data_IF_504088504033
#
_entry.id   IF_504088504033
#
_cell.length_a   1.000
_cell.length_b   1.000
_cell.length_c   1.000
_cell.angle_alpha   90.00
_cell.angle_beta   90.00
_cell.angle_gamma   90.00
#
_symmetry.space_group_name_H-M   'P 1'
#
loop_
_entity.id
_entity.type
_entity.pdbx_description
1 polymer ?
#
# COMPACT_ATOMS: atom_id res chain seq x y z
N UNK A 1 -0.38 -2.52 29.28
CA UNK A 1 -0.41 -1.45 29.87
C UNK A 1 -0.35 -0.09 29.02
N UNK A 2 0.03 -0.07 27.73
CA UNK A 2 -0.57 0.68 26.82
C UNK A 2 -1.78 0.87 26.06
N UNK A 3 -2.31 0.25 26.41
CA UNK A 3 -3.93 -0.12 25.53
C UNK A 3 -5.13 0.84 25.70
N UNK A 4 -4.68 0.93 26.66
CA UNK A 4 -5.71 2.87 27.16
C UNK A 4 -5.42 3.89 26.20
N UNK A 5 -3.65 3.84 25.79
CA UNK A 5 -3.98 4.91 24.90
C UNK A 5 -4.05 4.93 23.69
N UNK A 6 -4.92 4.06 23.15
CA UNK A 6 -5.37 3.47 21.69
C UNK A 6 -6.70 3.18 22.14
N UNK A 7 -7.44 3.51 22.86
CA UNK A 7 -9.08 3.48 23.17
C UNK A 7 -9.35 4.80 23.30
N UNK A 8 -10.67 4.09 21.94
CA UNK A 8 -11.06 5.72 21.39
C UNK A 8 -11.72 6.54 22.55
N UNK A 9 -11.60 7.73 22.33
CA UNK A 9 -12.10 8.90 23.56
C UNK A 9 -13.60 9.29 23.13
N UNK A 10 -14.81 8.74 23.55
CA UNK A 10 -16.11 8.49 22.82
C UNK A 10 -16.72 8.15 21.73
N UNK A 11 -17.79 8.16 21.15
CA UNK A 11 -18.11 8.05 20.17
C UNK A 11 -17.55 8.42 18.28
N UNK A 12 -16.12 8.42 18.85
CA UNK A 12 -15.51 9.30 17.41
C UNK A 12 -15.11 7.84 16.73
N UNK A 13 -15.16 8.09 15.61
CA UNK A 13 -14.54 6.81 14.75
C UNK A 13 -13.18 6.31 14.98
N UNK A 14 -12.17 5.67 14.61
CA UNK A 14 -10.98 5.63 14.71
C UNK A 14 -10.27 6.05 13.84
N UNK A 15 -9.89 7.59 13.81
CA UNK A 15 -9.32 8.66 13.11
C UNK A 15 -7.94 8.54 13.25
N UNK A 16 -7.22 9.24 12.39
CA UNK A 16 -5.58 9.15 11.93
C UNK A 16 -5.57 10.42 13.27
N UNK A 17 -6.32 11.25 13.45
CA UNK A 17 -5.68 12.65 14.03
C UNK A 17 -5.60 11.42 15.83
N UNK A 18 -6.52 10.91 16.21
CA UNK A 18 -6.80 9.77 17.53
C UNK A 18 -5.35 9.28 17.41
N UNK A 19 -4.89 8.57 16.37
CA UNK A 19 -3.63 7.93 16.54
C UNK A 19 -2.48 8.65 16.99
N UNK A 20 -2.36 9.92 16.28
CA UNK A 20 -1.39 10.84 16.21
C UNK A 20 -1.32 11.38 17.55
N UNK A 21 -2.54 11.86 18.16
CA UNK A 21 -2.68 12.33 19.74
C UNK A 21 -2.34 10.92 20.54
N UNK A 22 -2.31 9.70 20.38
CA UNK A 22 -2.10 8.97 21.30
C UNK A 22 -0.26 8.97 21.03
N UNK A 23 0.02 9.28 20.19
CA UNK A 23 1.64 8.73 19.91
C UNK A 23 2.43 10.18 21.03
N UNK A 24 1.86 11.11 20.32
CA UNK A 24 2.34 12.47 20.76
C UNK A 24 2.19 12.16 22.57
N UNK A 25 0.97 12.30 22.70
CA UNK A 25 0.75 12.12 24.61
C UNK A 25 1.09 11.15 25.08
N UNK A 26 2.05 10.01 24.75
CA UNK A 26 3.11 9.39 24.99
C UNK A 26 4.54 9.60 25.20
N UNK A 27 4.75 10.44 23.84
CA UNK A 27 6.50 11.47 24.20
C UNK A 27 6.07 12.20 25.03
N UNK A 28 4.97 13.15 25.60
CA UNK A 28 4.78 14.07 26.67
C UNK A 28 4.75 13.74 28.25
N UNK A 29 3.82 12.36 28.26
CA UNK A 29 4.17 11.83 29.56
C UNK A 29 5.19 11.31 30.17
N UNK A 30 5.98 10.68 29.24
CA UNK A 30 6.94 9.52 29.31
C UNK A 30 8.88 10.18 29.24
N UNK A 31 8.89 11.29 29.59
CA UNK A 31 10.37 11.91 29.48
C UNK A 31 11.59 11.27 29.26
N UNK A 32 11.46 10.20 30.22
CA UNK A 32 12.54 9.01 30.37
C UNK A 32 12.18 7.75 29.18
N UNK A 33 11.55 7.96 28.16
CA UNK A 33 11.26 7.25 27.34
C UNK A 33 11.28 5.75 27.35
N UNK A 34 10.69 5.01 28.53
CA UNK A 34 10.45 3.92 28.93
C UNK A 34 9.56 2.61 28.57
N UNK A 35 10.06 1.80 27.92
CA UNK A 35 8.86 0.80 27.24
C UNK A 35 8.40 1.47 26.27
N UNK A 36 9.32 2.11 25.53
CA UNK A 36 9.12 2.68 23.85
C UNK A 36 9.10 1.66 22.97
N UNK A 37 9.76 0.38 23.36
CA UNK A 37 9.43 -0.50 22.62
C UNK A 37 8.49 -1.08 23.16
N UNK A 38 7.62 -1.60 24.20
CA UNK A 38 6.55 -2.38 23.57
C UNK A 38 5.63 -1.24 23.59
N UNK A 39 5.82 -0.17 23.83
CA UNK A 39 4.41 0.95 23.21
C UNK A 39 4.45 0.91 21.31
N UNK A 40 6.20 1.08 20.52
CA UNK A 40 6.01 0.80 19.34
C UNK A 40 4.96 -0.04 18.72
N UNK A 41 5.34 -1.33 19.35
CA UNK A 41 4.73 -2.97 18.82
C UNK A 41 3.17 -2.62 19.11
N UNK A 42 2.66 -2.25 20.28
CA UNK A 42 1.16 -1.90 20.18
C UNK A 42 0.59 -1.16 19.14
N UNK A 43 1.57 0.27 18.66
CA UNK A 43 1.04 1.27 17.90
C UNK A 43 1.38 0.52 16.63
N UNK A 44 2.44 -0.12 15.93
CA UNK A 44 1.99 -0.79 14.86
C UNK A 44 0.92 -1.76 14.48
N UNK A 45 0.72 -2.62 15.72
CA UNK A 45 -0.33 -3.79 15.61
C UNK A 45 -1.93 -2.74 15.62
N UNK A 46 -1.98 -1.43 15.93
CA UNK A 46 -3.31 -0.49 15.75
C UNK A 46 -3.27 0.44 14.62
N UNK A 47 -1.96 0.67 14.02
CA UNK A 47 -2.01 1.10 12.73
C UNK A 47 -2.98 0.66 11.80
N UNK A 48 -3.63 -0.18 11.38
CA UNK A 48 -4.42 -0.66 10.24
C UNK A 48 -5.83 0.00 10.98
N UNK A 49 -5.81 -0.69 12.47
CA UNK A 49 -7.26 -0.25 13.03
C UNK A 49 -7.84 1.28 12.40
N UNK A 50 -6.52 2.04 12.58
CA UNK A 50 -6.76 3.29 11.78
C UNK A 50 -6.59 4.18 10.82
N UNK A 51 -6.32 3.41 9.92
CA UNK A 51 -6.51 3.38 8.41
C UNK A 51 -4.90 3.99 8.31
N UNK A 52 -3.72 3.94 9.25
CA UNK A 52 -2.53 4.89 9.21
C UNK A 52 -1.20 4.25 8.66
N UNK A 53 -1.26 3.07 8.30
CA UNK A 53 -0.63 1.92 8.01
C UNK A 53 0.30 2.33 6.49
N UNK A 54 -0.18 3.17 5.85
CA UNK A 54 0.64 3.29 4.30
C UNK A 54 0.84 4.81 4.88
N UNK A 55 0.75 5.82 5.82
CA UNK A 55 1.52 6.92 6.44
C UNK A 55 2.84 7.08 6.75
N UNK A 56 3.80 7.78 5.61
CA UNK A 56 4.94 7.41 6.38
C UNK A 56 5.26 8.54 7.14
N UNK A 57 4.31 9.30 7.56
CA UNK A 57 4.95 10.78 8.67
C UNK A 57 4.18 9.78 9.68
N UNK A 58 3.37 9.00 10.37
CA UNK A 58 3.53 8.07 11.50
C UNK A 58 4.77 7.20 11.78
N UNK A 59 4.87 6.76 10.92
CA UNK A 59 6.06 5.59 10.76
C UNK A 59 7.62 6.90 11.59
N UNK A 60 7.61 7.38 10.83
CA UNK A 60 8.37 9.28 11.26
C UNK A 60 8.59 8.99 12.72
N UNK A 61 7.68 9.48 13.24
CA UNK A 61 6.71 8.97 14.25
C UNK A 61 7.19 8.36 15.21
N UNK A 62 6.87 7.80 15.02
CA UNK A 62 7.34 6.21 16.21
C UNK A 62 8.42 6.07 15.92
N UNK A 63 9.47 6.32 15.29
CA UNK A 63 11.06 6.04 15.17
C UNK A 63 11.30 7.40 15.85
N UNK A 64 11.00 8.52 16.01
CA UNK A 64 11.19 10.07 17.32
C UNK A 64 10.67 9.33 18.39
N UNK A 65 10.06 8.35 18.41
CA UNK A 65 9.42 8.08 20.24
C UNK A 65 10.90 7.01 20.99
N UNK A 66 12.31 6.69 20.04
CA UNK A 66 13.08 6.15 20.32
C UNK A 66 14.27 7.09 20.97
N UNK A 67 14.81 7.02 22.22
CA UNK A 67 15.58 7.81 22.46
C UNK A 67 17.20 8.29 21.60
N UNK A 68 16.87 9.35 21.27
CA UNK A 68 18.33 9.54 20.18
C UNK A 68 19.66 9.63 20.91
N UNK A 69 20.47 9.05 20.00
CA UNK A 69 22.24 9.54 20.22
C UNK A 69 22.39 8.44 21.70
N UNK A 70 21.60 7.17 22.29
CA UNK A 70 21.71 6.57 23.18
C UNK A 70 21.85 5.08 22.78
N UNK A 71 21.70 4.32 21.75
CA UNK A 71 21.78 3.15 20.74
C UNK A 71 23.48 3.15 20.38
N UNK A 72 24.21 4.35 20.00
CA UNK A 72 24.99 4.13 19.12
C UNK A 72 26.41 3.73 19.89
N UNK A 73 26.83 2.74 19.32
CA UNK A 73 28.22 2.04 19.54
C UNK A 73 29.01 2.71 19.31
N UNK A 74 29.90 3.01 21.10
CA UNK A 74 31.34 3.68 21.16
C UNK A 74 32.55 2.95 20.68
N UNK A 75 32.13 1.72 21.11
CA UNK A 75 33.16 0.96 20.89
C UNK A 75 33.08 -0.23 19.78
N UNK A 76 34.44 -0.70 19.72
CA UNK A 76 34.85 -1.51 18.52
C UNK A 76 34.01 -2.79 18.99
N UNK A 77 34.26 -3.11 20.72
CA UNK A 77 33.14 -4.77 20.66
C UNK A 77 32.09 -4.23 21.23
N UNK A 78 31.73 -2.91 21.26
CA UNK A 78 30.11 -2.74 21.73
C UNK A 78 29.36 -2.89 19.80
N UNK A 79 30.40 -2.69 18.98
CA UNK A 79 30.01 -2.71 17.48
C UNK A 79 30.25 -4.71 16.94
N UNK A 80 31.19 -5.09 17.39
CA UNK A 80 31.05 -6.87 17.58
C UNK A 80 30.09 -7.23 17.82
N UNK A 81 29.42 -7.61 19.26
CA UNK A 81 28.35 -7.64 19.71
C UNK A 81 26.78 -6.51 19.52
N UNK A 82 25.88 -7.15 19.15
CA UNK A 82 24.59 -6.32 18.97
C UNK A 82 24.27 -5.73 19.97
N UNK A 83 24.97 -4.43 20.03
CA UNK A 83 24.18 -3.25 20.83
C UNK A 83 23.11 -2.82 20.85
N UNK A 84 22.26 -3.09 21.98
CA UNK A 84 20.93 -2.97 22.28
C UNK A 84 19.73 -4.04 21.65
N UNK A 85 19.73 -5.11 21.48
CA UNK A 85 19.53 -6.12 20.29
C UNK A 85 17.65 -5.81 20.16
N UNK A 86 17.11 -5.74 21.42
CA UNK A 86 15.73 -5.31 21.69
C UNK A 86 14.94 -4.13 20.57
N UNK A 87 15.55 -3.12 20.94
CA UNK A 87 15.39 -1.99 20.48
C UNK A 87 16.22 -1.88 19.08
N UNK A 88 17.07 -2.67 18.44
CA UNK A 88 17.77 -3.04 17.23
C UNK A 88 16.02 -3.82 16.25
N UNK A 89 15.63 -4.47 17.02
CA UNK A 89 14.79 -5.69 16.74
C UNK A 89 13.22 -4.51 15.71
N UNK A 90 12.88 -4.16 17.17
CA UNK A 90 11.97 -3.29 17.21
C UNK A 90 11.92 -2.27 16.00
N UNK A 91 13.18 -1.00 15.63
CA UNK A 91 13.52 -0.55 14.78
C UNK A 91 13.48 -1.50 13.55
N UNK A 92 13.86 -3.00 13.61
CA UNK A 92 14.02 -3.48 11.90
C UNK A 92 12.21 -3.45 11.74
N UNK A 93 11.50 -3.94 12.71
CA UNK A 93 9.78 -4.05 12.86
C UNK A 93 9.29 -3.07 12.24
N UNK A 94 9.40 -1.90 12.60
CA UNK A 94 9.07 -0.59 12.17
C UNK A 94 9.24 -0.66 10.52
N UNK A 95 10.51 -0.70 9.99
CA UNK A 95 10.60 -0.89 8.73
C UNK A 95 10.34 -1.76 8.18
N UNK A 96 9.77 -3.42 8.40
CA UNK A 96 9.42 -4.13 8.15
C UNK A 96 7.95 -4.19 7.52
N UNK A 97 7.43 -3.34 8.74
CA UNK A 97 5.70 -2.80 8.49
C UNK A 97 5.53 -2.05 7.39
N UNK A 98 6.50 -1.37 7.21
CA UNK A 98 6.67 -0.04 6.34
C UNK A 98 6.75 -0.58 5.12
N UNK A 99 7.22 -1.70 4.75
CA UNK A 99 8.00 -2.56 3.67
C UNK A 99 6.69 -3.50 3.24
N UNK A 100 6.13 -3.90 4.04
CA UNK A 100 4.54 -4.59 3.85
C UNK A 100 3.56 -4.35 3.20
N UNK A 101 3.99 -2.81 3.85
CA UNK A 101 2.91 -1.92 2.87
C UNK A 101 3.20 -0.92 1.78
N UNK A 102 4.70 -1.52 1.26
CA UNK A 102 5.18 -0.79 0.57
C UNK A 102 5.03 0.75 0.37
N UNK A 103 5.79 1.39 1.80
CA UNK A 103 5.94 2.82 2.18
C UNK A 103 7.41 3.06 2.21
N UNK A 104 7.53 3.91 1.15
CA UNK A 104 9.10 4.08 0.85
C UNK A 104 10.09 4.82 1.51
N UNK A 105 10.68 4.60 2.39
CA UNK A 105 11.59 5.41 3.60
C UNK A 105 11.96 6.88 3.00
N UNK A 106 11.93 7.67 4.06
CA UNK A 106 12.38 8.99 2.90
C UNK A 106 13.74 9.06 4.32
N UNK A 107 14.44 10.43 3.45
CA UNK A 107 15.63 11.36 3.85
C UNK A 107 15.31 11.33 5.56
N UNK A 108 14.57 12.03 5.95
CA UNK A 108 13.80 11.98 7.74
C UNK A 108 13.48 10.73 7.90
N UNK A 109 13.50 9.33 7.93
CA UNK A 109 13.57 8.08 8.00
C UNK A 109 15.45 7.62 8.33
N UNK A 110 16.02 8.25 7.30
CA UNK A 110 17.48 7.86 7.14
C UNK A 110 17.95 8.95 8.46
N UNK A 111 17.45 10.00 8.50
CA UNK A 111 18.50 11.08 9.38
C UNK A 111 17.59 10.22 11.01
N UNK A 112 16.62 10.47 10.92
CA UNK A 112 16.32 9.30 12.58
C UNK A 112 16.95 8.15 12.78
N UNK A 113 17.31 6.90 11.74
CA UNK A 113 17.62 5.73 12.07
C UNK A 113 19.25 6.13 12.58
N UNK A 114 19.94 6.90 11.63
CA UNK A 114 21.12 7.26 12.06
C UNK A 114 21.48 7.98 13.62
N UNK A 115 20.45 8.93 14.08
CA UNK A 115 20.30 9.55 15.15
C UNK A 115 20.01 8.43 16.24
N UNK A 116 19.35 7.59 16.04
CA UNK A 116 18.59 6.62 17.05
C UNK A 116 19.72 5.61 17.07
N UNK A 117 20.25 4.90 15.98
CA UNK A 117 20.80 3.43 15.65
C UNK A 117 22.62 3.30 15.36
N UNK A 118 22.84 4.76 14.72
CA UNK A 118 23.58 4.95 13.55
C UNK A 118 23.81 4.59 12.74
N UNK A 119 24.87 4.57 11.97
CA UNK A 119 25.32 3.96 10.36
C UNK A 119 25.64 2.26 10.21
N UNK A 120 26.04 2.02 11.16
CA UNK A 120 26.09 0.50 11.20
C UNK A 120 25.19 -0.66 12.04
N UNK A 121 24.24 -0.23 12.00
CA UNK A 121 22.79 -1.07 12.75
C UNK A 121 22.07 -2.12 11.81
N UNK A 122 21.63 -2.60 12.77
CA UNK A 122 20.66 -3.55 11.88
C UNK A 122 19.49 -2.70 11.59
N UNK A 123 18.53 -1.77 11.91
CA UNK A 123 17.64 -0.87 11.42
C UNK A 123 18.54 -0.19 9.43
N UNK A 124 19.47 0.41 9.96
CA UNK A 124 20.22 0.56 8.79
C UNK A 124 20.57 0.05 7.59
N UNK A 125 20.56 -1.55 8.27
CA UNK A 125 21.06 -2.53 6.73
C UNK A 125 19.43 -2.39 6.37
N UNK A 126 18.46 -2.54 6.67
CA UNK A 126 17.45 -3.02 6.67
C UNK A 126 16.79 -1.85 5.85
N UNK A 127 16.76 -0.41 6.08
CA UNK A 127 16.73 0.56 5.39
C UNK A 127 17.46 0.74 3.99
N UNK A 128 18.96 0.56 4.14
CA UNK A 128 19.12 0.24 2.83
C UNK A 128 19.09 -0.54 2.05
N UNK A 129 18.39 -1.97 2.10
CA UNK A 129 17.95 -2.93 1.11
C UNK A 129 16.69 -2.40 0.67
N UNK A 130 16.04 -1.66 1.54
CA UNK A 130 14.42 -1.30 1.00
C UNK A 130 14.88 -0.08 0.20
N UNK A 131 15.05 0.71 0.15
CA UNK A 131 15.98 1.63 -0.55
C UNK A 131 16.36 1.21 -1.93
N UNK A 132 17.35 0.71 -1.82
CA UNK A 132 17.95 -0.73 -3.29
C UNK A 132 17.24 -1.26 -3.59
N UNK A 133 15.88 -1.69 -3.12
CA UNK A 133 14.83 -2.63 -3.49
C UNK A 133 13.95 -2.16 -4.48
N UNK A 134 13.29 -1.25 -3.31
CA UNK A 134 12.08 -0.91 -3.79
C UNK A 134 11.87 -0.19 -4.99
N UNK A 135 13.23 0.73 -5.28
CA UNK A 135 13.81 1.67 -6.70
C UNK A 135 14.18 0.62 -7.33
N UNK A 136 14.48 0.02 -7.53
CA UNK A 136 14.16 -1.66 -8.93
C UNK A 136 13.26 -2.38 -9.23
N UNK A 137 12.22 -2.48 -7.55
CA UNK A 137 10.82 -2.82 -8.25
C UNK A 137 10.26 -1.99 -8.50
N UNK A 138 10.00 -1.02 -8.22
CA UNK A 138 8.73 0.21 -8.36
C UNK A 138 8.17 0.20 -9.86
N UNK A 139 8.52 -0.26 -10.75
CA UNK A 139 8.27 -0.28 -11.78
C UNK A 139 9.08 -1.51 -12.97
N UNK A 140 8.81 -3.17 -12.17
CA UNK A 140 8.97 -3.78 -13.34
C UNK A 140 7.79 -4.27 -13.75
N UNK A 141 6.74 -4.14 -13.30
CA UNK A 141 5.44 -4.36 -14.17
C UNK A 141 5.55 -3.59 -15.33
N UNK A 142 5.19 -3.44 -16.35
CA UNK A 142 5.02 -2.71 -17.15
C UNK A 142 3.25 -2.38 -17.30
N UNK A 143 2.21 -2.80 -16.55
CA UNK A 143 0.80 -2.67 -16.61
C UNK A 143 0.64 -2.85 -15.11
N UNK A 144 0.89 -1.84 -14.28
CA UNK A 144 0.57 -1.53 -12.69
C UNK A 144 -1.20 -1.60 -12.81
N UNK A 145 -1.66 -1.77 -11.39
CA UNK A 145 -3.01 -1.92 -11.76
C UNK A 145 -3.21 -0.68 -10.51
N UNK A 146 -4.04 0.22 -10.75
CA UNK A 146 -4.24 1.30 -9.54
C UNK A 146 -4.84 1.10 -8.47
N UNK A 147 -4.16 1.20 -7.46
CA UNK A 147 -4.33 1.02 -5.71
C UNK A 147 -5.91 0.76 -5.67
N UNK A 148 -6.46 1.89 -5.44
CA UNK A 148 -7.65 2.29 -5.98
C UNK A 148 -8.27 1.78 -7.11
N UNK A 149 -9.40 1.01 -6.81
CA UNK A 149 -10.18 0.54 -8.01
C UNK A 149 -11.35 1.43 -8.21
N UNK A 150 -11.60 1.85 -9.27
CA UNK A 150 -12.95 2.40 -9.93
C UNK A 150 -13.97 1.58 -9.35
N UNK A 151 -15.08 2.34 -8.53
CA UNK A 151 -16.38 2.00 -7.88
C UNK A 151 -17.29 1.42 -9.08
N UNK A 152 -17.33 2.23 -10.03
CA UNK A 152 -17.92 2.25 -11.45
C UNK A 152 -18.06 0.84 -12.41
N UNK A 153 -18.20 -0.34 -12.11
CA UNK A 153 -18.56 -1.50 -12.97
C UNK A 153 -17.94 -1.28 -14.12
N UNK A 154 -18.43 -0.23 -14.60
CA UNK A 154 -17.81 0.32 -16.71
C UNK A 154 -16.43 0.59 -16.50
N UNK A 155 -16.22 1.39 -15.69
CA UNK A 155 -14.75 1.41 -15.64
C UNK A 155 -14.10 0.79 -15.04
N UNK A 156 -14.40 -0.19 -14.30
CA UNK A 156 -13.47 -1.38 -13.76
C UNK A 156 -13.79 -2.23 -14.65
N UNK A 157 -14.34 -2.09 -15.92
CA UNK A 157 -14.48 -3.36 -17.04
C UNK A 157 -13.37 -2.85 -18.16
N UNK A 158 -13.61 -1.51 -18.29
CA UNK A 158 -12.74 -0.84 -19.28
C UNK A 158 -11.12 -1.01 -18.78
N UNK A 159 -10.53 -0.82 -17.83
CA UNK A 159 -9.72 -1.20 -17.14
C UNK A 159 -9.26 -2.82 -17.25
N UNK A 160 -9.84 -3.13 -16.99
CA UNK A 160 -9.65 -4.89 -17.33
C UNK A 160 -9.57 -5.14 -18.91
N UNK A 161 -10.40 -4.55 -19.20
CA UNK A 161 -9.81 -5.17 -21.09
C UNK A 161 -8.26 -4.44 -21.16
N UNK A 162 -8.36 -3.02 -21.23
CA UNK A 162 -7.17 -2.51 -21.07
C UNK A 162 -5.45 -3.21 -20.81
N UNK A 163 -5.84 -4.24 -19.44
CA UNK A 163 -4.91 -5.08 -18.91
C UNK A 163 -4.66 -6.64 -19.41
N UNK A 164 -5.83 -6.88 -20.51
CA UNK A 164 -5.90 -7.67 -21.01
C UNK A 164 -5.17 -7.78 -22.73
N UNK A 165 -5.38 -6.56 -23.17
CA UNK A 165 -4.79 -6.30 -24.60
C UNK A 165 -3.61 -5.49 -24.26
N UNK A 166 -1.98 -5.90 -25.09
CA UNK A 166 -1.02 -5.11 -24.14
C UNK A 166 -0.79 -4.17 -25.38
N UNK A 167 -1.79 -4.04 -26.43
CA UNK A 167 -1.51 -3.08 -27.45
C UNK A 167 -1.91 -1.37 -26.97
N UNK A 168 -1.37 -0.91 -26.81
CA UNK A 168 -1.48 0.56 -26.22
C UNK A 168 -1.96 1.42 -27.42
N UNK A 169 -2.63 1.39 -29.10
CA UNK A 169 -3.59 1.60 -30.01
C UNK A 169 -4.52 1.05 -29.75
N UNK A 170 -4.94 0.13 -28.93
CA UNK A 170 -6.10 -0.55 -28.73
C UNK A 170 -7.17 0.32 -28.56
N UNK A 171 -8.84 0.24 -29.02
CA UNK A 171 -9.77 1.12 -28.51
C UNK A 171 -10.46 0.51 -27.80
N UNK A 172 -10.90 1.12 -26.96
CA UNK A 172 -12.19 0.50 -26.13
C UNK A 172 -13.55 0.75 -26.87
N UNK A 173 -14.42 -0.35 -26.91
CA UNK A 173 -15.84 0.19 -27.69
C UNK A 173 -16.80 0.02 -26.36
N UNK A 174 -17.71 0.84 -26.08
CA UNK A 174 -18.81 0.48 -25.20
C UNK A 174 -20.23 0.58 -25.98
N UNK A 175 -21.31 -0.62 -25.94
CA UNK A 175 -22.02 -0.97 -26.43
C UNK A 175 -23.43 -0.69 -25.67
N UNK A 176 -24.20 0.43 -25.31
CA UNK A 176 -25.24 0.61 -24.26
C UNK A 176 -26.44 0.26 -25.17
N UNK A 177 -27.27 -0.82 -24.35
CA UNK A 177 -28.32 -1.42 -25.32
C UNK A 177 -29.88 -0.32 -23.94
N UNK A 178 -30.37 0.43 -25.14
CA UNK A 178 -31.81 0.50 -24.29
C UNK A 178 -32.66 -0.45 -23.51
N UNK A 179 -32.83 -0.11 -23.02
CA UNK A 179 -34.40 -1.39 -21.72
C UNK A 179 -35.39 -1.07 -22.72
N UNK A 180 -36.30 -1.76 -22.80
CA UNK A 180 -37.39 -1.02 -23.06
C UNK A 180 -38.58 -0.71 -22.05
N UNK A 181 -39.15 0.20 -22.02
CA UNK A 181 -39.85 0.84 -21.22
C UNK A 181 -41.14 0.57 -20.17
N UNK A 182 -40.87 -0.76 -20.03
CA UNK A 182 -41.86 -1.49 -19.57
C UNK A 182 -41.29 -2.37 -18.31
N UNK A 183 -40.05 -1.63 -17.43
CA UNK A 183 -39.71 -2.72 -16.24
C UNK A 183 -39.87 -1.35 -14.81
N UNK A 184 -41.50 -1.63 -15.17
CA UNK A 184 -41.90 -1.57 -13.19
C UNK A 184 -41.36 -1.80 -11.95
N UNK A 185 -40.01 -1.29 -12.18
CA UNK A 185 -38.80 -1.99 -10.75
C UNK A 185 -38.57 -0.66 -10.34
N UNK A 186 -38.78 -0.25 -8.89
CA UNK A 186 -38.69 0.75 -8.29
C UNK A 186 -36.85 1.15 -7.66
N UNK A 187 -36.26 0.65 -8.01
CA UNK A 187 -34.84 0.90 -8.43
C UNK A 187 -34.44 1.57 -9.74
N UNK A 188 -33.41 2.80 -10.11
CA UNK A 188 -33.02 2.61 -11.28
C UNK A 188 -32.57 1.79 -12.28
N UNK A 189 -32.75 1.61 -13.19
CA UNK A 189 -32.26 0.15 -13.42
C UNK A 189 -31.25 0.62 -14.54
N UNK A 190 -30.14 -0.28 -13.74
CA UNK A 190 -28.13 -0.50 -14.28
C UNK A 190 -28.51 -0.42 -15.57
N UNK A 191 -28.35 0.41 -16.56
CA UNK A 191 -28.93 -0.08 -17.94
C UNK A 191 -27.63 -1.54 -18.30
N UNK A 192 -27.99 -2.60 -18.80
CA UNK A 192 -26.98 -3.44 -19.38
C UNK A 192 -25.88 -3.00 -20.13
N UNK A 193 -24.81 -2.84 -20.28
CA UNK A 193 -23.62 -2.66 -21.43
C UNK A 193 -22.72 -3.43 -21.98
N UNK A 194 -22.19 -3.88 -23.10
CA UNK A 194 -21.09 -4.47 -23.55
C UNK A 194 -19.80 -3.71 -23.64
N UNK A 195 -18.91 -4.20 -22.84
CA UNK A 195 -17.61 -3.23 -23.21
C UNK A 195 -17.05 -4.74 -23.73
N UNK A 196 -15.92 -3.83 -25.21
CA UNK A 196 -14.67 -4.34 -25.86
C UNK A 196 -13.60 -3.48 -26.36
N UNK A 197 -12.95 -4.36 -26.53
CA UNK A 197 -11.44 -3.94 -26.97
C UNK A 197 -10.90 -4.62 -27.95
N UNK A 198 -10.58 -3.64 -29.30
CA UNK A 198 -9.72 -4.01 -30.24
C UNK A 198 -8.64 -3.23 -30.65
N UNK A 199 -7.77 -4.19 -30.69
CA UNK A 199 -6.60 -3.67 -31.28
C UNK A 199 -6.88 -3.34 -32.96
N UNK A 200 -5.51 -2.06 -33.90
CA UNK A 200 -5.67 -2.11 -35.16
C UNK A 200 -5.93 -2.97 -35.61
N UNK A 201 -5.45 -4.41 -35.94
CA UNK A 201 -4.67 -5.34 -36.59
C UNK A 201 -5.74 -6.38 -36.80
N UNK A 202 -6.48 -6.02 -35.33
CA UNK A 202 -7.84 -7.12 -35.12
C UNK A 202 -8.74 -6.54 -36.07
N UNK A 203 -9.47 -5.22 -36.01
CA UNK A 203 -10.40 -4.73 -36.28
C UNK A 203 -10.18 -4.29 -38.61
N UNK A 204 -8.46 -4.68 -38.35
CA UNK A 204 -8.24 -4.58 -40.41
C UNK A 204 -8.68 -6.11 -40.71
N UNK A 205 -8.22 -6.84 -39.56
CA UNK A 205 -8.40 -8.85 -39.96
C UNK A 205 -9.74 -9.05 -40.04
N UNK A 206 -10.44 -8.28 -39.22
CA UNK A 206 -11.78 -8.73 -39.25
C UNK A 206 -12.91 -7.62 -40.33
N UNK A 207 -12.13 -6.52 -40.61
CA UNK A 207 -12.66 -6.21 -42.25
C UNK A 207 -12.30 -6.76 -43.31
N UNK A 208 -11.25 -7.92 -43.35
CA UNK A 208 -11.00 -8.70 -44.68
C UNK A 208 -11.73 -9.68 -44.45
N UNK A 209 -12.76 -10.10 -43.27
CA UNK A 209 -13.44 -11.40 -43.18
C UNK A 209 -14.68 -11.38 -44.09
N UNK A 210 -15.08 -12.19 -44.26
CA UNK A 210 -16.06 -12.52 -45.39
C UNK A 210 -17.49 -12.27 -44.29
N UNK A 211 -18.62 -11.82 -44.56
CA UNK A 211 -19.78 -11.24 -43.30
C UNK A 211 -20.53 -12.69 -43.35
N UNK A 212 -20.70 -13.12 -44.45
CA UNK A 212 -21.56 -14.48 -44.69
C UNK A 212 -20.63 -16.06 -44.22
N UNK A 213 -19.68 -15.77 -43.71
CA UNK A 213 -18.88 -17.36 -42.66
C UNK A 213 -18.70 -16.51 -41.50
N UNK A 214 -19.53 -17.63 -40.85
CA UNK A 214 -19.38 -17.37 -39.40
C UNK A 214 -18.11 -17.77 -38.80
N UNK A 215 -17.48 -17.19 -37.75
CA UNK A 215 -16.63 -17.27 -37.10
C UNK A 215 -16.79 -18.05 -35.62
N UNK A 216 -16.00 -19.27 -35.41
CA UNK A 216 -16.00 -19.72 -33.96
C UNK A 216 -15.38 -19.71 -33.52
N UNK A 217 -15.43 -19.35 -32.31
CA UNK A 217 -14.91 -19.43 -30.71
C UNK A 217 -14.75 -20.34 -30.27
N UNK A 218 -13.57 -21.10 -29.96
CA UNK A 218 -13.00 -22.56 -29.09
C UNK A 218 -12.74 -22.34 -27.78
N UNK A 219 -13.58 -22.51 -26.76
CA UNK A 219 -13.31 -22.58 -25.48
C UNK A 219 -12.43 -23.73 -25.09
N UNK A 220 -11.85 -23.48 -23.57
CA UNK A 220 -11.16 -25.08 -23.38
C UNK A 220 -11.50 -26.21 -23.18
N UNK A 221 -12.78 -25.94 -23.31
CA UNK A 221 -14.40 -27.40 -23.31
C UNK A 221 -14.04 -27.38 -24.75
N UNK A 222 -13.75 -28.85 -25.39
CA UNK A 222 -14.33 -29.04 -26.96
C UNK A 222 -16.30 -29.33 -26.90
N UNK A 223 -16.45 -28.84 -28.21
CA UNK A 223 -18.10 -28.92 -28.04
C UNK A 223 -18.56 -30.52 -28.47
#
# INVERSE_FOLDING_TARGET
MHEDSFKPSGNRERDKASFLNAVRSFGAHNVRKRGHVDFIYLALRKMPEFGVERDLSVYNLLLDVFPKEVFRPRNVIQRIFVHYPRQQECGVAVLEQMERHGVMPSAETEFLLIQIFGRKSYPMLKFLRMKLWFTRFKNINPYPVPRDLPQDPLDLAKLGLRHMEPDLSAKVTVYQMSLPSDSTGMEDPTQPHIVGIQSPDQQAALARHNPSRPVFVEGPFPL
#
